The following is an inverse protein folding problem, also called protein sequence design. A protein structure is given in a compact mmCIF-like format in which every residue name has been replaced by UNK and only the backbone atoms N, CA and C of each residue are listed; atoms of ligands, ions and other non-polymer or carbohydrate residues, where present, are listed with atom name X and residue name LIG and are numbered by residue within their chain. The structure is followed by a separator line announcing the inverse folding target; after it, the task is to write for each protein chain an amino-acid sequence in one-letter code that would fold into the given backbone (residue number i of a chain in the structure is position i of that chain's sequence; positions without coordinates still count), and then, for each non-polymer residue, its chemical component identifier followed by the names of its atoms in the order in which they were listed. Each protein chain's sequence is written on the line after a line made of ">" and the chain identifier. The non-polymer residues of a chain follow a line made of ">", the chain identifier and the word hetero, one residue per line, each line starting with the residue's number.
data_IF_000884419635
#
_entry.id   IF_000884419635
#
_cell.length_a   1.000
_cell.length_b   1.000
_cell.length_c   1.000
_cell.angle_alpha   90.00
_cell.angle_beta   90.00
_cell.angle_gamma   90.00
#
_symmetry.space_group_name_H-M   'P 1'
#
loop_
_entity.id
_entity.type
_entity.pdbx_description
1 polymer ?
#
# COMPACT_ATOMS: atom_id res chain seq x y z
N UNK A 1 -0.85 23.18 5.96
CA UNK A 1 0.29 22.29 5.76
C UNK A 1 -0.46 21.41 5.21
N UNK A 2 0.15 20.72 4.08
CA UNK A 2 -0.47 19.25 3.20
C UNK A 2 -0.91 18.78 4.33
N UNK A 3 -2.18 17.96 4.18
CA UNK A 3 -2.64 16.85 4.86
C UNK A 3 -2.76 14.97 3.42
N UNK A 4 -2.29 14.32 4.20
CA UNK A 4 -2.73 12.98 3.89
C UNK A 4 -3.51 12.05 4.08
N UNK A 5 -4.39 11.75 3.58
CA UNK A 5 -5.87 10.51 4.16
C UNK A 5 -4.81 9.13 3.38
N UNK A 6 -4.62 8.62 4.56
CA UNK A 6 -4.31 6.92 4.13
C UNK A 6 -5.54 5.94 4.21
N UNK A 7 -6.52 5.11 3.07
CA UNK A 7 -7.61 4.03 3.26
C UNK A 7 -6.51 3.14 3.55
N UNK A 8 -6.54 2.18 4.95
CA UNK A 8 -6.28 1.30 5.12
C UNK A 8 -7.10 -0.17 4.55
N UNK A 9 -6.48 -1.28 4.31
CA UNK A 9 -7.19 -2.22 4.35
C UNK A 9 -7.23 -3.18 5.44
N UNK A 10 -6.25 -2.92 6.50
CA UNK A 10 -5.92 -2.98 8.11
C UNK A 10 -5.54 -2.03 8.72
N UNK A 11 -5.59 -2.61 9.86
CA UNK A 11 -4.65 -1.42 10.77
C UNK A 11 -3.57 -1.99 10.66
N UNK A 12 -2.33 -0.90 10.37
CA UNK A 12 -0.79 -1.07 10.61
C UNK A 12 -0.84 -2.49 11.94
N UNK A 13 -0.19 -3.64 11.54
CA UNK A 13 0.63 -4.53 12.57
C UNK A 13 2.32 -4.45 12.24
N UNK A 14 3.06 -4.14 12.86
CA UNK A 14 4.72 -4.25 12.21
C UNK A 14 5.06 -5.46 12.97
N UNK A 15 4.69 -5.76 13.96
CA UNK A 15 5.63 -7.11 15.11
C UNK A 15 4.74 -7.97 14.28
N UNK A 16 3.97 -8.35 13.25
CA UNK A 16 3.08 -9.42 12.73
C UNK A 16 2.82 -9.74 11.00
N UNK A 17 3.19 -8.43 10.61
CA UNK A 17 3.29 -8.42 8.59
C UNK A 17 4.30 -6.99 8.00
N UNK A 18 5.07 -7.83 7.33
CA UNK A 18 5.86 -6.54 6.62
C UNK A 18 5.31 -5.54 6.17
N UNK A 19 3.83 -5.55 5.83
CA UNK A 19 3.22 -4.64 5.13
C UNK A 19 2.23 -3.19 6.46
N UNK A 20 2.43 -3.83 7.57
CA UNK A 20 2.33 -3.18 8.95
C UNK A 20 3.61 -2.55 9.25
N UNK A 21 4.82 -2.93 9.42
CA UNK A 21 6.26 -2.44 8.84
C UNK A 21 6.31 -0.86 8.16
N UNK A 22 5.52 -1.54 6.49
CA UNK A 22 5.70 -0.65 5.22
C UNK A 22 5.30 0.54 5.57
N UNK A 23 3.80 0.15 6.10
CA UNK A 23 2.92 1.22 5.86
C UNK A 23 3.32 2.26 7.73
N UNK A 24 3.95 2.00 8.27
CA UNK A 24 4.96 2.85 9.33
C UNK A 24 5.93 3.70 8.17
N UNK A 25 6.73 2.76 7.48
CA UNK A 25 7.87 3.47 7.04
C UNK A 25 7.27 4.54 6.03
N UNK A 26 6.11 4.63 5.26
CA UNK A 26 5.29 5.74 4.33
C UNK A 26 4.99 6.62 5.40
N UNK A 27 4.50 6.03 6.55
CA UNK A 27 3.87 7.46 7.40
C UNK A 27 4.83 8.43 8.02
N UNK A 28 5.63 7.71 8.09
CA UNK A 28 7.30 8.09 8.62
C UNK A 28 7.77 9.37 6.93
N UNK A 29 7.95 8.96 6.59
CA UNK A 29 8.47 9.20 5.41
C UNK A 29 7.55 10.72 5.20
N UNK A 30 6.05 10.97 4.95
CA UNK A 30 5.20 11.54 4.73
C UNK A 30 5.39 12.87 5.99
N UNK A 31 5.67 12.33 7.35
CA UNK A 31 5.80 13.20 8.27
C UNK A 31 6.78 14.26 8.50
N UNK A 32 8.26 13.47 7.79
CA UNK A 32 9.02 14.32 7.75
C UNK A 32 9.22 15.15 6.53
N UNK A 33 8.07 15.55 5.82
CA UNK A 33 7.98 16.15 4.75
C UNK A 33 6.97 16.58 5.27
N UNK A 34 6.33 17.29 6.41
CA UNK A 34 5.51 18.08 7.25
C UNK A 34 4.19 17.48 7.01
N UNK A 35 3.86 16.69 6.51
CA UNK A 35 2.17 16.00 6.21
C UNK A 35 1.66 16.06 7.55
N UNK A 36 0.16 16.59 7.49
CA UNK A 36 -0.45 15.91 8.53
C UNK A 36 -1.20 14.74 7.79
N UNK A 37 -0.82 13.64 8.85
CA UNK A 37 -1.63 12.11 8.62
C UNK A 37 -2.57 12.12 9.13
N UNK A 38 -3.75 11.34 8.23
CA UNK A 38 -5.40 10.52 8.81
C UNK A 38 -5.15 9.37 8.42
N UNK A 39 -5.38 8.01 9.42
CA UNK A 39 -5.30 6.88 8.55
C UNK A 39 -6.77 6.71 8.92
N UNK A 40 -7.75 6.70 7.84
CA UNK A 40 -9.22 5.50 7.38
C UNK A 40 -8.94 4.07 7.08
N UNK A 41 -9.97 3.23 8.30
CA UNK A 41 -9.64 1.88 7.83
C UNK A 41 -11.13 1.47 8.76
N UNK A 42 -11.77 -0.06 7.87
CA UNK A 42 -12.93 0.00 8.46
C UNK A 42 -13.07 -1.68 8.71
N UNK A 43 -11.73 -1.66 8.70
CA UNK A 43 -11.02 -3.37 9.35
C UNK A 43 -11.82 -2.97 11.17
N UNK A 44 -12.00 -4.20 11.74
CA UNK A 44 -11.60 -4.26 13.49
C UNK A 44 -10.10 -4.13 13.97
N UNK A 45 -9.65 -3.23 15.23
CA UNK A 45 -8.46 -3.41 15.58
C UNK A 45 -8.08 -4.76 16.13
N UNK A 46 -6.97 -5.59 16.33
CA UNK A 46 -6.70 -6.44 16.71
C UNK A 46 -5.79 -6.02 17.95
N UNK A 47 -5.47 -7.21 18.53
CA UNK A 47 -4.33 -6.43 20.17
C UNK A 47 -3.16 -6.30 19.29
N UNK A 48 -2.76 -6.90 18.01
CA UNK A 48 -1.22 -6.35 17.74
C UNK A 48 -1.64 -5.20 16.67
N UNK A 49 -2.41 -4.35 16.59
CA UNK A 49 -2.57 -2.70 15.53
C UNK A 49 -2.00 -2.01 16.38
N UNK A 50 -1.37 -1.31 15.87
CA UNK A 50 -0.38 -0.23 16.14
C UNK A 50 -1.23 0.56 16.98
N UNK A 51 -0.87 1.89 17.84
CA UNK A 51 -1.55 2.50 18.15
C UNK A 51 -1.02 3.80 17.37
N UNK A 52 -1.72 4.48 16.48
CA UNK A 52 -1.10 5.25 15.21
C UNK A 52 -1.29 6.53 15.84
N UNK A 53 -2.07 6.72 17.09
CA UNK A 53 -1.78 8.30 17.68
C UNK A 53 -0.57 8.39 18.55
N UNK A 54 -0.04 7.52 18.89
CA UNK A 54 1.37 7.70 19.88
C UNK A 54 2.78 8.02 18.65
N UNK A 55 1.84 8.02 17.36
CA UNK A 55 3.10 8.63 16.38
C UNK A 55 2.40 10.16 15.80
N UNK A 56 1.22 10.81 16.01
CA UNK A 56 0.85 11.92 15.79
C UNK A 56 0.03 11.18 14.80
N UNK A 57 -0.47 10.27 13.81
CA UNK A 57 -1.27 10.11 13.47
C UNK A 57 -3.31 10.19 13.54
N UNK A 58 -3.47 10.71 13.26
CA UNK A 58 -4.89 10.65 13.85
C UNK A 58 -5.82 9.52 12.75
N UNK A 59 -6.87 9.07 13.93
CA UNK A 59 -6.69 7.93 12.91
C UNK A 59 -8.61 8.14 13.27
N UNK A 60 -9.52 7.14 12.06
CA UNK A 60 -11.28 7.41 12.00
C UNK A 60 -11.13 6.30 11.47
N UNK A 61 -12.40 5.06 11.90
CA UNK A 61 -13.53 4.02 11.57
C UNK A 61 -14.28 4.76 10.20
N UNK A 62 -14.44 3.99 9.29
CA UNK A 62 -15.25 3.86 8.27
C UNK A 62 -15.76 2.69 8.15
N UNK A 63 -16.85 3.06 7.24
CA UNK A 63 -18.05 1.68 7.14
C UNK A 63 -17.64 1.59 5.99
N UNK A 64 -17.70 0.29 5.20
CA UNK A 64 -17.64 -0.52 4.02
C UNK A 64 -18.92 0.34 3.34
N UNK A 65 -19.05 0.29 2.00
CA UNK A 65 -19.68 0.24 0.91
C UNK A 65 -21.36 1.69 1.46
N UNK A 66 -20.45 2.74 2.42
CA UNK A 66 -21.37 3.09 3.21
C UNK A 66 -21.20 5.11 2.80
N UNK A 67 -22.40 5.80 2.85
CA UNK A 67 -21.89 6.74 2.34
C UNK A 67 -21.64 8.19 3.12
N UNK A 68 -21.46 7.58 4.65
CA UNK A 68 -20.60 8.83 5.73
C UNK A 68 -19.39 8.76 5.46
N UNK A 69 -19.04 7.61 4.23
CA UNK A 69 -17.59 8.02 3.84
C UNK A 69 -17.11 9.52 3.05
N UNK A 70 -18.34 9.86 2.01
CA UNK A 70 -17.99 10.99 1.58
C UNK A 70 -18.20 12.70 2.13
N UNK A 71 -18.81 12.53 3.27
CA UNK A 71 -18.82 13.28 4.42
C UNK A 71 -17.61 13.79 5.05
N UNK A 72 -17.01 12.52 5.20
CA UNK A 72 -15.73 12.46 6.12
C UNK A 72 -14.49 12.68 5.43
N UNK A 73 -14.43 12.41 4.03
CA UNK A 73 -13.50 12.93 2.66
C UNK A 73 -13.59 14.53 2.34
N UNK A 74 -14.61 14.22 2.30
CA UNK A 74 -15.09 16.15 1.96
C UNK A 74 -14.18 16.85 3.28
N UNK A 75 -14.57 16.58 4.79
CA UNK A 75 -14.18 17.44 5.22
C UNK A 75 -12.75 17.60 5.71
N UNK A 76 -12.30 16.18 5.39
CA UNK A 76 -10.79 16.45 5.63
C UNK A 76 -9.89 16.87 4.59
N UNK A 77 -11.15 17.23 3.24
CA UNK A 77 -10.18 18.11 2.48
C UNK A 77 -8.68 17.33 2.17
N UNK A 78 -7.76 16.17 1.47
CA UNK A 78 -6.85 15.76 1.55
C UNK A 78 -6.09 16.44 0.13
N UNK A 79 -4.79 16.18 0.15
CA UNK A 79 -3.57 17.08 -1.06
C UNK A 79 -3.45 15.72 -1.53
N UNK A 80 -3.23 14.58 -0.97
CA UNK A 80 -3.23 13.52 -0.88
C UNK A 80 -3.94 12.59 -0.41
N UNK A 81 -4.02 11.23 -1.12
CA UNK A 81 -5.20 10.13 -0.53
C UNK A 81 -3.94 8.73 -1.11
N UNK A 82 -3.52 8.51 -0.02
CA UNK A 82 -2.58 6.87 -0.60
C UNK A 82 -3.83 5.79 -0.35
N UNK A 83 -4.22 4.74 -1.02
CA UNK A 83 -4.88 3.64 -1.11
C UNK A 83 -3.95 2.12 -0.79
N UNK A 84 -4.14 1.82 0.37
CA UNK A 84 -3.25 0.50 1.30
C UNK A 84 -3.84 -0.96 0.01
N UNK A 85 -3.40 -0.85 -1.25
CA UNK A 85 -3.79 -2.33 -2.41
C UNK A 85 -4.98 -1.81 -3.27
N UNK A 86 -5.25 -2.33 -4.34
CA UNK A 86 -6.20 -2.28 -5.31
C UNK A 86 -7.37 -2.42 -4.61
N UNK A 87 -7.94 -3.22 -3.96
CA UNK A 87 -9.25 -3.80 -3.47
C UNK A 87 -9.10 -2.47 -2.44
N UNK A 88 -8.97 -1.55 -2.01
CA UNK A 88 -9.40 0.08 -1.23
C UNK A 88 -9.42 0.78 -2.28
N UNK A 89 -8.99 0.77 -3.53
CA UNK A 89 -9.13 1.45 -4.51
C UNK A 89 -10.22 1.33 -5.01
N UNK A 90 -10.84 0.12 -5.47
CA UNK A 90 -11.81 -0.23 -5.84
C UNK A 90 -12.78 0.28 -5.14
N UNK A 91 -12.82 0.10 -3.90
CA UNK A 91 -13.75 0.82 -2.93
C UNK A 91 -14.19 1.91 -2.81
N UNK A 92 -13.33 2.75 -2.48
CA UNK A 92 -13.68 3.88 -1.94
C UNK A 92 -12.60 5.61 -3.45
N UNK A 93 -12.09 4.68 -4.28
CA UNK A 93 -10.92 5.38 -4.99
C UNK A 93 -11.97 6.22 -5.99
N UNK A 94 -13.29 6.31 -6.48
CA UNK A 94 -14.44 6.82 -7.25
C UNK A 94 -14.95 7.81 -6.20
N UNK A 95 -15.08 7.42 -4.98
CA UNK A 95 -15.70 8.34 -4.11
C UNK A 95 -14.60 9.70 -3.83
N UNK A 96 -13.50 9.13 -3.73
CA UNK A 96 -12.44 10.33 -3.11
C UNK A 96 -12.26 10.99 -4.60
N UNK A 97 -12.64 10.46 -5.88
CA UNK A 97 -12.82 11.24 -7.36
C UNK A 97 -13.66 12.13 -7.29
N UNK A 98 -14.71 11.88 -6.70
CA UNK A 98 -16.26 12.72 -6.75
C UNK A 98 -15.94 13.81 -5.66
N UNK A 99 -15.85 13.23 -4.59
CA UNK A 99 -15.02 14.63 -3.54
C UNK A 99 -14.63 15.10 -3.30
N UNK A 100 -13.29 14.71 -3.57
CA UNK A 100 -11.76 15.55 -3.44
C UNK A 100 -10.94 15.38 -4.86
N UNK A 101 -11.61 15.73 -6.31
CA UNK A 101 -11.08 15.76 -7.40
C UNK A 101 -9.52 16.30 -7.35
N UNK A 102 -9.27 17.30 -6.43
CA UNK A 102 -7.66 17.76 -6.72
C UNK A 102 -6.80 16.94 -5.90
N UNK A 103 -7.25 15.99 -5.32
CA UNK A 103 -6.30 15.04 -4.43
C UNK A 103 -5.38 14.40 -4.83
N UNK A 104 -3.94 14.13 -5.12
CA UNK A 104 -3.54 13.33 -5.96
C UNK A 104 -4.01 11.61 -5.23
N UNK A 105 -4.17 11.07 -6.07
CA UNK A 105 -4.44 9.80 -5.62
C UNK A 105 -3.15 8.42 -5.66
N UNK A 106 -2.45 8.10 -4.97
CA UNK A 106 -1.49 6.98 -4.96
C UNK A 106 -2.00 5.53 -4.24
N UNK A 107 -1.43 5.02 -5.26
CA UNK A 107 -2.15 3.25 -4.69
C UNK A 107 -0.53 2.61 -4.13
N UNK A 108 -0.80 2.07 -3.16
CA UNK A 108 0.42 1.28 -2.58
C UNK A 108 0.06 0.41 -2.76
N UNK A 109 1.02 -1.04 -3.80
CA UNK A 109 -0.04 -2.32 -4.20
C UNK A 109 0.19 -3.38 -3.21
N UNK A 110 1.77 -2.76 -1.79
CA UNK A 110 2.15 -3.79 -1.57
C UNK A 110 3.01 -5.30 -2.09
N UNK A 111 2.43 -5.64 -2.73
CA UNK A 111 2.76 -6.32 -3.97
C UNK A 111 2.23 -6.86 -4.94
N UNK A 112 2.49 -7.23 -6.28
CA UNK A 112 1.13 -7.90 -7.43
C UNK A 112 0.25 -8.76 -7.20
N UNK A 113 -0.44 -8.82 -6.15
CA UNK A 113 -1.45 -9.33 -5.80
C UNK A 113 -1.83 -10.53 -6.90
N UNK A 114 -2.40 -10.19 -8.59
CA UNK A 114 -2.02 -11.26 -9.24
C UNK A 114 -0.68 -12.40 -9.33
N UNK A 115 0.44 -11.60 -9.39
CA UNK A 115 1.63 -12.30 -9.48
C UNK A 115 1.35 -13.21 -8.56
N UNK A 116 1.18 -12.97 -7.10
CA UNK A 116 1.27 -13.40 -6.13
C UNK A 116 0.36 -14.61 -6.35
N UNK A 117 -0.72 -14.64 -6.97
CA UNK A 117 -1.86 -16.01 -6.88
C UNK A 117 -1.26 -16.45 -8.30
N UNK A 118 -1.13 -15.91 -9.72
CA UNK A 118 -0.34 -17.18 -10.44
C UNK A 118 0.67 -18.03 -9.70
N UNK A 119 2.16 -17.55 -9.19
CA UNK A 119 2.99 -18.07 -8.58
C UNK A 119 2.05 -19.09 -7.75
N UNK A 120 1.29 -18.98 -7.00
CA UNK A 120 0.82 -19.91 -5.97
C UNK A 120 -0.11 -20.98 -6.89
N UNK A 121 -0.67 -20.59 -7.80
CA UNK A 121 -1.23 -21.83 -8.72
C UNK A 121 -0.84 -22.52 -9.41
N UNK A 122 0.87 -21.86 -10.14
CA UNK A 122 1.70 -22.78 -10.82
C UNK A 122 2.41 -23.51 -9.28
N UNK A 123 2.82 -23.21 -8.36
CA UNK A 123 3.05 -23.90 -7.45
C UNK A 123 2.42 -25.41 -6.91
N UNK A 124 0.67 -25.02 -6.65
CA UNK A 124 0.22 -25.97 -6.35
C UNK A 124 -0.03 -27.19 -7.29
N UNK A 125 -0.24 -26.55 -8.90
CA UNK A 125 0.01 -27.64 -9.73
C UNK A 125 1.33 -28.47 -10.30
N UNK A 126 2.63 -28.15 -9.64
CA UNK A 126 3.54 -28.33 -9.60
C UNK A 126 4.33 -28.43 -10.87
N UNK A 127 4.36 -27.01 -11.62
CA UNK A 127 4.19 -26.62 -12.84
C UNK A 127 5.37 -25.34 -13.28
N UNK A 128 5.57 -25.20 -14.01
CA UNK A 128 6.37 -23.64 -14.30
C UNK A 128 5.25 -22.42 -14.04
N UNK A 129 5.93 -21.56 -14.06
CA UNK A 129 4.77 -19.91 -14.15
C UNK A 129 4.78 -20.01 -15.71
N UNK A 130 3.55 -19.29 -16.43
CA UNK A 130 3.65 -19.25 -17.74
C UNK A 130 2.70 -17.84 -17.90
N UNK A 131 2.95 -16.98 -19.11
CA UNK A 131 2.08 -15.54 -19.06
C UNK A 131 0.42 -15.87 -18.88
N UNK A 132 -0.34 -16.99 -19.32
CA UNK A 132 -1.39 -16.67 -19.23
C UNK A 132 -1.91 -17.09 -17.80
N UNK A 133 -1.05 -17.48 -16.89
CA UNK A 133 -1.56 -17.47 -15.55
C UNK A 133 -1.77 -15.64 -14.67
N UNK A 134 -1.13 -15.38 -15.58
CA UNK A 134 -1.25 -13.53 -14.81
C UNK A 134 -2.44 -13.12 -15.29
N UNK A 135 -2.95 -13.60 -16.66
CA UNK A 135 -4.42 -13.20 -16.93
C UNK A 135 -5.93 -13.77 -15.82
N UNK A 136 -5.46 -12.79 -14.79
CA UNK A 136 -6.56 -13.40 -14.02
C UNK A 136 -7.85 -12.56 -13.95
N UNK A 137 -8.62 -12.31 -12.87
CA UNK A 137 -9.65 -11.61 -12.66
C UNK A 137 -8.89 -10.28 -11.86
N UNK A 138 -8.13 -11.36 -10.59
CA UNK A 138 -7.33 -10.12 -10.06
C UNK A 138 -6.23 -8.87 -11.23
N UNK A 139 -5.98 -9.60 -12.13
CA UNK A 139 -5.24 -8.72 -13.40
C UNK A 139 -5.61 -7.84 -13.49
N UNK A 140 -6.89 -7.92 -14.15
CA UNK A 140 -7.78 -7.16 -14.99
C UNK A 140 -8.28 -6.10 -13.46
N UNK A 141 -8.45 -6.20 -12.10
CA UNK A 141 -8.74 -5.06 -11.24
C UNK A 141 -7.63 -4.54 -10.87
N UNK A 142 -6.34 -5.36 -10.34
CA UNK A 142 -5.52 -4.50 -9.75
C UNK A 142 -4.92 -3.57 -10.90
N UNK A 143 -4.97 -4.15 -12.18
CA UNK A 143 -4.40 -3.21 -13.41
C UNK A 143 -5.36 -1.96 -13.68
N UNK A 144 -6.68 -2.18 -13.53
CA UNK A 144 -7.37 -0.82 -13.55
C UNK A 144 -7.35 -0.09 -12.43
N UNK A 145 -6.99 -0.38 -11.13
CA UNK A 145 -6.61 0.65 -10.15
C UNK A 145 -5.43 0.94 -10.20
N UNK A 146 -4.16 0.64 -10.46
CA UNK A 146 -3.35 1.47 -11.02
C UNK A 146 -3.31 2.42 -12.18
N UNK A 147 -4.64 2.18 -13.23
CA UNK A 147 -4.48 2.89 -14.38
C UNK A 147 -5.67 4.43 -13.70
N UNK A 148 -6.41 3.98 -12.92
CA UNK A 148 -7.23 5.20 -12.06
C UNK A 148 -6.42 5.80 -11.05
N UNK A 149 -5.20 5.71 -10.70
CA UNK A 149 -4.42 6.60 -9.80
C UNK A 149 -3.55 8.00 -10.00
N UNK A 150 -2.99 8.51 -9.91
CA UNK A 150 -1.92 9.27 -10.52
C UNK A 150 -0.48 8.99 -10.24
N UNK A 151 -0.48 7.52 -9.39
CA UNK A 151 1.15 7.24 -9.13
C UNK A 151 0.42 5.96 -8.07
N UNK A 152 1.79 4.60 -8.53
CA UNK A 152 1.74 3.57 -8.25
C UNK A 152 3.17 3.18 -7.24
N UNK A 153 3.18 2.70 -6.20
CA UNK A 153 4.19 2.33 -5.37
C UNK A 153 4.25 1.08 -5.63
N UNK A 154 5.86 0.62 -6.25
CA UNK A 154 5.59 -0.61 -6.54
C UNK A 154 7.05 -1.51 -5.78
N UNK A 155 7.41 -2.42 -5.05
CA UNK A 155 7.97 -2.51 -3.76
C UNK A 155 9.07 -3.45 -4.04
N UNK A 156 9.27 -3.81 -5.57
CA UNK A 156 10.32 -4.99 -6.02
C UNK A 156 11.16 -4.00 -7.30
N UNK A 157 12.11 -4.69 -7.62
CA UNK A 157 12.76 -4.49 -9.46
C UNK A 157 11.94 -5.31 -9.91
N UNK A 158 12.33 -6.72 -9.48
CA UNK A 158 11.22 -7.46 -10.65
C UNK A 158 9.83 -7.44 -11.14
N UNK A 159 8.84 -6.40 -10.36
CA UNK A 159 7.29 -5.81 -10.70
C UNK A 159 7.61 -4.65 -11.48
N UNK A 160 8.70 -4.22 -10.96
CA UNK A 160 8.35 -2.36 -12.00
C UNK A 160 9.18 -2.92 -13.46
N UNK A 161 9.85 -4.39 -13.61
CA UNK A 161 10.25 -4.73 -14.93
C UNK A 161 8.99 -5.42 -15.56
N UNK A 162 8.02 -6.38 -14.79
CA UNK A 162 6.61 -6.80 -14.97
C UNK A 162 5.89 -6.25 -15.57
N UNK A 163 5.72 -4.93 -14.31
CA UNK A 163 4.73 -3.89 -14.84
C UNK A 163 5.07 -3.20 -16.18
N UNK A 164 6.45 -2.69 -16.41
CA UNK A 164 7.07 -2.12 -17.77
C UNK A 164 7.29 -2.43 -18.99
N UNK A 165 7.68 -3.40 -18.55
CA UNK A 165 8.29 -4.48 -20.20
C UNK A 165 7.17 -5.49 -20.62
N UNK A 166 6.61 -6.55 -19.50
CA UNK A 166 5.60 -7.12 -20.14
C UNK A 166 4.18 -6.76 -20.05
N UNK A 167 3.86 -6.02 -19.21
CA UNK A 167 2.38 -5.50 -19.25
C UNK A 167 2.51 -4.01 -20.02
N UNK A 168 3.19 -3.07 -20.41
CA UNK A 168 3.69 -2.04 -20.93
C UNK A 168 2.86 -0.49 -20.19
N UNK A 169 3.06 -0.84 -18.68
CA UNK A 169 2.07 0.43 -18.11
C UNK A 169 3.41 1.48 -18.11
N UNK A 170 3.22 2.24 -18.73
CA UNK A 170 3.09 3.81 -18.41
C UNK A 170 4.36 4.20 -17.32
N UNK A 171 5.86 3.95 -17.29
CA UNK A 171 6.53 4.39 -16.31
C UNK A 171 6.24 5.56 -15.36
N UNK A 172 5.31 6.55 -15.47
CA UNK A 172 5.22 7.87 -15.05
C UNK A 172 4.26 7.50 -14.19
N UNK A 173 3.12 6.49 -13.94
CA UNK A 173 2.08 6.05 -13.17
C UNK A 173 3.03 5.24 -12.12
N UNK A 174 4.75 4.88 -12.17
CA UNK A 174 5.04 3.56 -11.71
C UNK A 174 5.90 4.48 -10.48
N UNK A 175 6.44 4.30 -9.21
CA UNK A 175 7.37 4.63 -8.46
C UNK A 175 7.94 3.61 -7.92
N UNK A 176 9.32 3.45 -8.09
CA UNK A 176 9.83 2.00 -6.86
C UNK A 176 10.44 2.37 -6.17
N UNK A 177 9.41 1.81 -5.12
CA UNK A 177 9.68 2.13 -3.32
C UNK A 177 9.57 1.06 -2.62
N UNK A 178 10.89 0.49 -2.55
CA UNK A 178 10.61 -0.90 -1.79
C UNK A 178 10.89 -1.15 -0.47
N UNK A 179 11.39 -1.34 0.59
CA UNK A 179 11.05 -1.58 2.14
C UNK A 179 12.22 -0.78 2.58
N UNK A 180 12.10 0.08 3.26
CA UNK A 180 13.00 1.22 3.89
C UNK A 180 14.01 0.01 5.10
N UNK A 181 15.26 0.24 4.95
CA UNK A 181 15.85 -0.26 5.65
C UNK A 181 16.26 0.78 7.39
N UNK A 182 15.96 0.63 8.29
CA UNK A 182 16.26 1.64 9.25
C UNK A 182 18.13 2.12 8.94
N UNK A 183 18.37 3.18 9.41
CA UNK A 183 19.98 3.25 9.37
C UNK A 183 21.11 2.11 10.06
N UNK A 184 22.00 1.63 9.21
CA UNK A 184 22.82 0.59 9.84
C UNK A 184 23.84 0.91 11.35
N UNK A 185 23.47 1.20 12.78
CA UNK A 185 24.10 1.26 13.77
C UNK A 185 25.58 0.85 13.70
N UNK A 186 26.16 1.70 14.22
CA UNK A 186 27.72 1.36 13.82
C UNK A 186 28.46 0.27 14.71
N UNK A 187 27.16 -0.21 15.44
CA UNK A 187 27.87 -1.73 16.55
C UNK A 187 26.87 -2.76 16.15
N UNK A 188 27.20 -3.30 14.44
CA UNK A 188 26.63 -4.47 14.13
C UNK A 188 27.61 -6.01 14.48
N UNK A 189 26.78 -6.89 14.92
CA UNK A 189 27.82 -7.93 15.60
C UNK A 189 28.56 -8.31 13.79
N UNK A 190 29.67 -8.82 14.08
CA UNK A 190 30.55 -9.57 13.19
C UNK A 190 30.05 -11.02 13.08
N UNK A 191 30.20 -11.31 12.41
CA UNK A 191 29.52 -12.35 11.28
C UNK A 191 29.67 -13.62 13.11
N UNK A 192 31.03 -14.22 13.38
CA UNK A 192 30.94 -15.20 14.43
C UNK A 192 30.96 -14.91 15.93
N UNK A 193 29.94 -13.09 15.32
CA UNK A 193 29.41 -13.30 17.28
C UNK A 193 28.18 -13.42 16.93
N UNK A 194 27.42 -13.54 15.60
CA UNK A 194 25.46 -14.07 15.40
C UNK A 194 25.28 -15.41 15.51
N UNK A 195 24.28 -15.61 16.46
CA UNK A 195 24.39 -17.30 17.11
C UNK A 195 22.92 -17.24 16.60
N UNK A 196 21.82 -16.64 16.31
CA UNK A 196 20.78 -17.19 15.68
C UNK A 196 20.91 -16.19 14.16
N UNK A 197 19.28 -16.81 13.58
CA UNK A 197 18.83 -16.88 12.34
C UNK A 197 17.62 -15.68 12.39
N UNK A 198 17.26 -15.20 12.21
CA UNK A 198 16.21 -13.51 12.02
C UNK A 198 15.44 -13.89 11.01
#
# INVERSE_FOLDING_TARGET
>A
MNHLVIIGAVWPEPNSTAAGSRMLQIISLFQNQGYKITFLCSASKSDFSFDLNTISVQTKPIQLNDSSFDSIIKELNPNVVLFDRFMIEEQYGWRVMENCPNALRILDTEDLHFLRKAREVAFKQNRELVFEDYISDVFKREMASIYRCDLTLIISEYEMQLATETFQINASLLHYLPFLSEEITTNVPKFDERKHFV
#
